data_IF_683395675948
#
_entry.id   IF_683395675948
#
_cell.length_a   1.000
_cell.length_b   1.000
_cell.length_c   1.000
_cell.angle_alpha   90.00
_cell.angle_beta   90.00
_cell.angle_gamma   90.00
#
_symmetry.space_group_name_H-M   'P 1'
#
loop_
_entity.id
_entity.type
_entity.pdbx_description
1 polymer ?
#
# COMPACT_ATOMS: atom_id res chain seq x y z
N UNK A 1 19.95 11.76 18.59
CA UNK A 1 18.62 12.18 18.54
C UNK A 1 17.65 11.28 19.27
N UNK A 2 16.94 12.21 20.02
CA UNK A 2 16.35 11.39 21.40
C UNK A 2 14.69 10.76 20.46
N UNK A 3 14.39 9.47 20.88
CA UNK A 3 13.13 9.23 20.24
C UNK A 3 12.08 9.61 20.64
N UNK A 4 11.03 10.04 20.12
CA UNK A 4 9.91 10.53 20.15
C UNK A 4 8.80 10.43 19.89
N UNK A 5 8.55 9.47 20.59
CA UNK A 5 6.89 8.14 19.71
C UNK A 5 5.28 9.45 19.82
N UNK A 6 5.69 10.10 20.76
CA UNK A 6 4.35 11.22 20.18
C UNK A 6 4.50 11.81 19.02
N UNK A 7 5.85 12.40 18.46
CA UNK A 7 5.69 12.67 17.47
C UNK A 7 5.33 11.69 16.15
N UNK A 8 5.70 10.55 16.37
CA UNK A 8 5.53 9.43 15.07
C UNK A 8 3.54 9.78 15.34
N UNK A 9 2.97 9.31 16.33
CA UNK A 9 1.80 8.98 16.56
C UNK A 9 0.88 10.16 15.99
N UNK A 10 1.10 11.57 16.10
CA UNK A 10 0.85 12.85 15.74
C UNK A 10 1.15 12.52 14.02
N UNK A 11 2.30 12.51 13.46
CA UNK A 11 2.67 12.17 12.29
C UNK A 11 1.88 11.20 11.59
N UNK A 12 1.37 9.86 12.03
CA UNK A 12 0.75 8.93 11.75
C UNK A 12 -0.87 9.64 11.88
N UNK A 13 -1.35 9.57 12.58
CA UNK A 13 -2.87 10.36 12.55
C UNK A 13 -2.93 11.38 11.32
N UNK A 14 -1.97 12.37 11.09
CA UNK A 14 -1.99 13.32 10.06
C UNK A 14 -1.87 12.80 9.17
N UNK A 15 -1.59 11.54 8.68
CA UNK A 15 -1.33 10.79 7.68
C UNK A 15 -2.86 9.83 7.39
N UNK A 16 -3.03 9.60 8.16
CA UNK A 16 -4.41 8.86 8.49
C UNK A 16 -5.72 9.47 8.28
N UNK A 17 -5.80 10.75 8.40
CA UNK A 17 -6.65 11.76 8.14
C UNK A 17 -6.82 12.22 7.02
N UNK A 18 -5.04 12.65 6.31
CA UNK A 18 -5.42 13.43 5.16
C UNK A 18 -5.29 12.14 3.64
N UNK A 19 -5.11 10.93 3.86
CA UNK A 19 -5.58 9.81 3.40
C UNK A 19 -6.86 9.28 3.21
N UNK A 20 -7.53 9.29 4.28
CA UNK A 20 -8.98 9.22 4.28
C UNK A 20 -9.91 10.12 3.33
N UNK A 21 -9.68 11.30 3.05
CA UNK A 21 -10.09 12.38 2.71
C UNK A 21 -9.48 12.15 1.20
N UNK A 22 -8.42 11.63 0.96
CA UNK A 22 -7.72 10.95 -0.96
C UNK A 22 -8.65 10.27 -1.44
N UNK A 23 -8.96 9.14 -0.25
CA UNK A 23 -9.87 8.03 -0.01
C UNK A 23 -11.48 8.30 -0.58
N UNK A 24 -11.81 9.78 0.03
CA UNK A 24 -13.41 9.47 -0.22
C UNK A 24 -14.06 9.01 0.74
N UNK A 25 -13.18 8.87 1.86
CA UNK A 25 -13.89 8.18 3.01
C UNK A 25 -13.51 8.91 4.63
N UNK A 26 -13.51 10.04 4.44
CA UNK A 26 -13.12 11.15 5.41
C UNK A 26 -13.56 10.90 7.27
N UNK A 27 -14.93 10.28 6.78
CA UNK A 27 -15.71 10.07 8.30
C UNK A 27 -15.22 8.63 8.81
N UNK A 28 -14.55 7.33 7.66
CA UNK A 28 -14.44 6.50 8.03
C UNK A 28 -12.37 6.13 8.03
N UNK A 29 -11.99 6.68 8.95
CA UNK A 29 -10.75 6.11 9.24
C UNK A 29 -10.40 5.16 9.39
N UNK A 30 -11.25 3.88 10.17
CA UNK A 30 -10.94 2.58 9.92
C UNK A 30 -10.72 2.04 9.36
N UNK A 31 -12.16 2.27 8.28
CA UNK A 31 -11.88 1.65 7.05
C UNK A 31 -10.74 2.12 5.77
N UNK A 32 -10.65 3.22 5.83
CA UNK A 32 -9.01 3.59 5.29
C UNK A 32 -7.73 3.43 5.38
N UNK A 33 -7.48 2.88 6.75
CA UNK A 33 -6.70 2.56 7.69
C UNK A 33 -6.40 0.68 7.22
N UNK A 34 -7.86 -0.15 7.41
CA UNK A 34 -7.65 -1.19 6.60
C UNK A 34 -7.03 -1.06 5.39
N UNK A 35 -7.30 -0.87 4.62
CA UNK A 35 -7.63 -0.42 2.89
C UNK A 35 -6.01 -0.28 2.33
N UNK A 36 -5.31 0.55 3.37
CA UNK A 36 -4.21 0.93 3.09
C UNK A 36 -3.16 -0.27 3.68
N UNK A 37 -3.64 -0.70 5.02
CA UNK A 37 -2.47 -2.00 5.29
C UNK A 37 -3.09 -3.13 4.46
N UNK A 38 -3.67 -3.24 3.55
CA UNK A 38 -3.93 -4.85 2.83
C UNK A 38 -3.02 -4.36 1.88
N UNK A 39 -3.70 -3.14 0.68
CA UNK A 39 -2.46 -2.79 -0.05
C UNK A 39 -1.47 -2.81 0.22
N UNK A 40 -0.47 -2.53 1.37
CA UNK A 40 1.14 -2.48 1.16
C UNK A 40 1.29 -3.66 1.90
N UNK A 41 0.53 -4.62 2.67
CA UNK A 41 0.63 -6.12 2.65
C UNK A 41 0.41 -6.94 0.83
N UNK A 42 -0.33 -6.28 0.25
CA UNK A 42 -0.38 -7.12 -1.12
C UNK A 42 1.16 -6.81 -1.92
N UNK A 43 1.43 -5.59 -1.52
CA UNK A 43 2.42 -5.06 -2.69
C UNK A 43 3.97 -6.07 -1.85
N UNK A 44 4.00 -6.12 -0.79
CA UNK A 44 5.04 -6.63 0.07
C UNK A 44 5.06 -8.06 -0.68
N UNK A 45 4.23 -8.63 -0.57
CA UNK A 45 3.95 -10.27 -1.06
C UNK A 45 4.39 -10.73 -2.13
N UNK A 46 4.48 -9.68 -2.90
CA UNK A 46 4.69 -9.35 -4.47
C UNK A 46 6.87 -9.01 -5.03
N UNK A 47 6.34 -8.09 -4.82
CA UNK A 47 7.99 -7.65 -4.92
C UNK A 47 8.79 -8.47 -4.32
N UNK A 48 9.82 -8.13 -4.63
CA UNK A 48 11.23 -9.07 -4.04
C UNK A 48 11.64 -8.75 -2.68
N UNK A 49 12.49 -9.22 -1.87
CA UNK A 49 11.96 -8.42 -0.69
C UNK A 49 13.51 -7.79 -0.12
N UNK A 50 14.50 -7.12 -0.85
CA UNK A 50 15.56 -6.28 -1.55
C UNK A 50 14.77 -4.96 -1.70
N UNK A 51 13.68 -5.19 -2.92
CA UNK A 51 12.99 -4.28 -3.14
C UNK A 51 12.25 -3.15 -1.72
N UNK A 52 11.53 -4.80 -1.15
CA UNK A 52 10.96 -3.90 0.07
C UNK A 52 11.73 -3.09 0.95
N UNK A 53 13.05 -3.98 1.17
CA UNK A 53 14.21 -3.31 2.24
C UNK A 53 14.52 -2.14 1.63
N UNK A 54 14.57 -1.66 0.32
CA UNK A 54 15.04 -0.17 -0.13
C UNK A 54 13.67 0.44 0.33
N UNK A 55 12.51 0.05 -0.05
CA UNK A 55 10.83 1.17 0.47
C UNK A 55 10.94 1.28 1.42
N UNK A 56 11.04 0.27 2.75
CA UNK A 56 11.14 0.75 3.61
C UNK A 56 11.78 1.75 4.35
N UNK A 57 13.25 1.78 3.59
CA UNK A 57 14.27 2.60 3.74
C UNK A 57 13.61 4.17 4.00
N UNK A 58 13.02 4.64 3.09
CA UNK A 58 12.42 5.64 2.23
C UNK A 58 11.26 5.95 3.34
N UNK A 59 10.55 5.02 3.87
CA UNK A 59 9.38 5.29 4.57
C UNK A 59 9.14 6.42 5.92
N UNK A 60 8.53 6.87 6.53
CA UNK A 60 8.35 7.72 7.54
C UNK A 60 8.64 6.74 8.65
N UNK A 61 8.83 6.63 10.13
CA UNK A 61 8.48 5.63 11.17
C UNK A 61 7.19 4.79 11.04
N UNK A 62 6.02 6.00 11.13
CA UNK A 62 4.37 5.20 11.16
C UNK A 62 4.47 4.24 9.84
N UNK A 63 5.09 4.78 8.95
CA UNK A 63 4.45 4.03 7.62
C UNK A 63 5.41 2.65 8.01
N UNK A 64 6.48 2.41 7.95
CA UNK A 64 7.44 1.62 8.17
C UNK A 64 7.10 0.81 9.17
N UNK A 65 6.55 0.90 10.73
CA UNK A 65 5.45 0.06 11.30
C UNK A 65 4.43 -0.72 10.62
N UNK A 66 3.94 0.19 10.19
CA UNK A 66 2.75 -0.78 9.15
C UNK A 66 3.10 -1.67 8.03
N UNK A 67 4.41 -1.18 7.27
CA UNK A 67 4.64 -2.11 6.25
C UNK A 67 5.48 -3.14 6.71
N UNK A 68 5.69 -3.52 7.93
CA UNK A 68 6.62 -4.29 9.01
C UNK A 68 5.85 -5.46 9.34
N UNK A 69 4.86 -4.64 10.20
CA UNK A 69 3.15 -5.67 10.61
C UNK A 69 3.59 -6.76 10.08
N UNK A 70 3.53 -8.06 11.03
CA UNK A 70 3.17 -8.96 10.62
C UNK A 70 3.88 -9.97 9.85
N UNK A 71 5.08 -9.07 9.19
CA UNK A 71 5.85 -9.34 7.84
C UNK A 71 6.81 -10.98 8.00
N UNK A 72 6.99 -11.77 7.45
CA UNK A 72 7.55 -12.84 7.29
C UNK A 72 8.33 -13.32 6.32
N UNK A 73 9.30 -13.66 5.66
CA UNK A 73 9.95 -13.72 4.82
C UNK A 73 9.44 -15.29 3.99
N UNK A 74 8.89 -15.45 3.03
CA UNK A 74 8.40 -16.71 2.66
C UNK A 74 9.00 -17.21 1.77
N UNK A 75 9.59 -18.40 1.44
CA UNK A 75 10.13 -18.92 0.24
C UNK A 75 9.48 -19.22 -0.88
N UNK A 76 8.30 -19.39 -0.82
CA UNK A 76 7.17 -19.40 -2.11
C UNK A 76 6.03 -18.44 -1.94
N UNK A 77 6.44 -17.31 -2.76
CA UNK A 77 5.79 -15.77 -3.14
C UNK A 77 4.51 -16.38 -3.88
N UNK A 78 3.34 -15.38 -3.51
CA UNK A 78 2.12 -16.02 -4.27
C UNK A 78 2.28 -15.45 -5.78
N UNK A 79 1.66 -16.62 -6.72
CA UNK A 79 2.08 -16.14 -8.30
C UNK A 79 1.02 -15.74 -8.75
N UNK A 80 1.37 -13.95 -8.41
CA UNK A 80 0.52 -13.36 -9.02
C UNK A 80 0.68 -12.53 -10.15
N UNK A 81 0.23 -12.53 -11.52
CA UNK A 81 -0.07 -12.40 -12.76
C UNK A 81 -0.80 -10.94 -13.57
N UNK A 82 -1.89 -10.86 -12.94
CA UNK A 82 -3.24 -10.70 -13.04
C UNK A 82 -3.76 -9.65 -12.46
N UNK A 83 -4.15 -8.18 -12.57
CA UNK A 83 -4.63 -7.02 -11.63
C UNK A 83 -5.68 -7.52 -10.70
N UNK A 84 -6.56 -8.88 -11.79
CA UNK A 84 -7.66 -9.37 -10.70
C UNK A 84 -6.84 -10.14 -9.62
N UNK A 85 -6.35 -10.65 -9.61
CA UNK A 85 -5.38 -11.96 -8.85
C UNK A 85 -4.55 -10.81 -7.42
N UNK A 86 -3.82 -9.77 -7.97
CA UNK A 86 -3.76 -8.65 -7.04
C UNK A 86 -4.76 -8.29 -6.53
N UNK A 87 -6.04 -7.39 -6.78
CA UNK A 87 -6.79 -7.20 -6.13
C UNK A 87 -7.56 -8.31 -5.14
N UNK A 88 -7.56 -9.73 -5.49
CA UNK A 88 -8.34 -10.62 -4.78
C UNK A 88 -7.07 -10.88 -3.55
N UNK A 89 -5.59 -10.79 -3.76
CA UNK A 89 -4.67 -11.09 -2.47
C UNK A 89 -4.66 -9.56 -1.51
N UNK A 90 -5.12 -8.58 -2.03
CA UNK A 90 -5.53 -7.44 -0.98
C UNK A 90 -6.73 -7.70 -0.32
N UNK A 91 -7.81 -8.09 -0.81
CA UNK A 91 -8.76 -8.49 0.01
C UNK A 91 -8.50 -9.16 1.25
N UNK A 92 -7.67 -10.84 0.22
CA UNK A 92 -7.44 -11.61 1.13
C UNK A 92 -6.77 -10.77 2.78
N UNK A 93 -5.86 -10.05 2.49
CA UNK A 93 -5.03 -9.11 3.48
C UNK A 93 -6.31 -8.36 4.46
N UNK A 94 -7.70 -7.85 3.70
CA UNK A 94 -8.16 -7.20 4.49
C UNK A 94 -9.07 -8.28 5.35
N UNK A 95 -9.13 -9.50 5.35
CA UNK A 95 -9.72 -10.54 5.70
C UNK A 95 -11.71 -10.28 5.75
N UNK A 96 -11.91 -10.37 6.76
CA UNK A 96 -13.84 -10.57 6.68
C UNK A 96 -14.23 -9.21 6.19
N UNK A 97 -13.83 -7.90 6.34
CA UNK A 97 -13.83 -7.01 6.30
C UNK A 97 -14.07 -6.33 4.67
N UNK A 98 -13.53 -7.13 4.28
CA UNK A 98 -13.11 -7.01 2.59
C UNK A 98 -14.38 -6.68 1.79
N UNK A 99 -15.25 -7.42 2.42
CA UNK A 99 -16.57 -7.51 1.87
C UNK A 99 -17.50 -5.81 1.72
N UNK A 100 -17.13 -5.60 2.72
CA UNK A 100 -17.72 -3.99 3.10
C UNK A 100 -16.83 -2.82 2.32
N UNK A 101 -15.22 -3.33 2.98
CA UNK A 101 -14.76 -2.55 2.50
C UNK A 101 -13.90 -1.79 1.22
N UNK A 102 -14.70 -3.06 0.36
CA UNK A 102 -14.29 -3.16 -1.38
C UNK A 102 -15.90 -2.99 -1.96
N UNK A 103 -16.93 -3.33 -1.50
CA UNK A 103 -17.97 -3.14 -2.24
C UNK A 103 -18.59 -4.50 -3.48
N UNK A 104 -17.89 -5.65 -3.08
CA UNK A 104 -17.57 -6.34 -3.91
C UNK A 104 -17.12 -5.91 -5.78
N UNK A 105 -16.26 -4.98 -5.75
CA UNK A 105 -16.47 -4.34 -7.09
C UNK A 105 -15.02 -4.14 -7.24
N UNK A 106 -14.36 -5.02 -8.53
CA UNK A 106 -12.73 -4.81 -8.92
C UNK A 106 -12.72 -3.16 -9.02
N UNK A 107 -13.77 -2.39 -9.72
CA UNK A 107 -13.84 -0.95 -9.68
C UNK A 107 -13.12 0.02 -8.85
N UNK A 108 -14.14 -0.95 -7.47
CA UNK A 108 -13.35 0.15 -6.55
C UNK A 108 -12.20 -0.20 -6.06
N UNK A 109 -11.99 -1.29 -6.42
CA UNK A 109 -10.63 -1.93 -4.87
C UNK A 109 -9.49 -1.17 -6.52
N UNK A 110 -9.59 -1.32 -7.63
CA UNK A 110 -8.48 -0.85 -8.34
C UNK A 110 -8.50 1.10 -8.49
N UNK A 111 -9.11 1.39 -7.97
CA UNK A 111 -9.28 2.92 -8.09
C UNK A 111 -8.77 3.40 -6.55
N UNK A 112 -8.78 2.40 -5.53
CA UNK A 112 -8.22 2.47 -4.26
C UNK A 112 -7.20 2.37 -4.22
N UNK A 113 -6.32 1.07 -5.05
CA UNK A 113 -4.85 0.62 -5.06
C UNK A 113 -4.43 2.30 -5.87
N UNK A 114 -5.13 2.30 -7.25
CA UNK A 114 -3.93 3.60 -8.02
C UNK A 114 -4.24 4.94 -7.24
N UNK A 115 -5.23 5.26 -6.08
CA UNK A 115 -5.46 6.26 -5.33
C UNK A 115 -4.22 6.24 -4.24
N UNK A 116 -3.82 5.05 -3.60
CA UNK A 116 -2.65 4.88 -2.64
C UNK A 116 -1.69 4.79 -2.99
N UNK A 117 -0.98 4.59 -4.37
CA UNK A 117 -0.06 4.50 -5.02
C UNK A 117 0.69 6.19 -5.99
N UNK A 118 -0.57 7.04 -5.90
CA UNK A 118 -0.66 8.26 -5.91
C UNK A 118 -0.23 8.77 -4.92
N UNK A 119 -1.08 8.85 -3.61
CA UNK A 119 -0.36 9.25 -2.53
C UNK A 119 0.98 9.13 -1.53
N UNK A 120 1.26 8.00 -2.18
CA UNK A 120 2.76 7.27 -1.60
C UNK A 120 3.75 8.15 -1.74
N UNK A 121 3.50 8.85 -3.60
CA UNK A 121 4.04 9.50 -3.87
C UNK A 121 4.53 11.10 -3.15
N UNK A 122 4.08 10.93 -1.88
CA UNK A 122 4.30 12.21 -1.15
C UNK A 122 5.54 11.82 -0.06
N UNK A 123 5.84 10.33 0.23
CA UNK A 123 7.24 9.75 0.77
C UNK A 123 8.01 8.80 0.40
N UNK A 124 7.99 8.38 -1.45
CA UNK A 124 8.54 7.71 -1.65
C UNK A 124 9.26 8.49 -3.09
N UNK A 125 10.59 8.60 -3.49
CA UNK A 125 11.14 9.31 -4.49
C UNK A 125 10.76 8.34 -5.52
N UNK A 126 10.46 9.39 -6.82
CA UNK A 126 9.94 8.94 -8.26
C UNK A 126 10.98 7.51 -8.86
N UNK A 127 12.39 7.54 -8.33
CA UNK A 127 12.95 6.52 -8.80
C UNK A 127 12.76 5.38 -8.10
N UNK A 128 12.66 5.39 -6.77
CA UNK A 128 12.27 4.04 -5.97
C UNK A 128 10.68 3.42 -6.73
N UNK A 129 9.86 4.72 -6.73
CA UNK A 129 8.40 4.49 -7.33
C UNK A 129 8.87 3.00 -8.75
N UNK A 130 9.70 3.86 -9.72
CA UNK A 130 9.91 2.93 -10.92
C UNK A 130 10.86 1.62 -10.53
N UNK A 131 11.75 1.90 -9.20
CA UNK A 131 12.32 0.23 -8.99
C UNK A 131 11.28 -0.78 -8.68
N UNK A 132 10.05 0.04 -7.82
CA UNK A 132 8.89 -1.04 -7.72
C UNK A 132 8.28 -1.35 -8.60
N UNK A 133 8.29 -0.28 -9.55
CA UNK A 133 7.37 -0.69 -11.23
C UNK A 133 7.77 -1.75 -11.82
N UNK A 134 9.28 -1.92 -12.29
CA UNK A 134 10.47 -2.50 -12.44
C UNK A 134 10.24 -4.08 -12.66
N UNK A 135 9.96 -3.96 -10.66
CA UNK A 135 9.60 -5.11 -10.22
C UNK A 135 8.49 -6.15 -10.49
N UNK A 136 7.49 -5.26 -11.11
CA UNK A 136 6.24 -5.95 -11.03
C UNK A 136 5.55 -6.52 -12.34
N UNK A 137 4.54 -7.78 -12.15
CA UNK A 137 4.34 -8.62 -13.85
C UNK A 137 3.93 -7.43 -14.55
N UNK A 138 3.87 -7.60 -15.58
CA UNK A 138 3.43 -6.91 -16.94
C UNK A 138 2.02 -5.91 -16.42
N UNK A 139 0.93 -6.83 -16.19
CA UNK A 139 -0.01 -6.16 -16.33
C UNK A 139 0.01 -4.97 -14.95
N UNK A 140 0.74 -5.67 -13.53
CA UNK A 140 0.78 -4.90 -12.92
C UNK A 140 1.41 -3.34 -12.77
N UNK A 141 1.94 -3.40 -13.97
CA UNK A 141 2.57 -2.27 -13.40
C UNK A 141 2.02 -0.61 -13.73
N UNK A 142 0.90 -0.88 -14.63
CA UNK A 142 -0.18 0.09 -14.80
C UNK A 142 -0.25 0.98 -12.99
N UNK A 143 -0.26 -0.01 -12.29
CA UNK A 143 -0.31 0.17 -10.92
C UNK A 143 0.12 1.94 -10.75
N UNK A 144 1.73 1.75 -11.14
CA UNK A 144 2.52 2.81 -10.84
C UNK A 144 2.79 3.30 -12.05
N UNK A 145 2.81 3.06 -13.21
CA UNK A 145 3.33 3.87 -14.44
C UNK A 145 2.44 4.76 -14.61
N UNK A 146 0.95 4.28 -14.68
CA UNK A 146 -0.07 5.57 -15.16
C UNK A 146 -0.04 6.47 -13.75
N UNK A 147 0.53 6.81 -13.03
CA UNK A 147 0.89 7.53 -12.06
C UNK A 147 1.50 8.60 -12.07
N UNK A 148 2.99 7.91 -12.75
CA UNK A 148 4.43 8.77 -13.25
C UNK A 148 4.15 9.23 -14.51
N UNK A 149 3.23 9.50 -15.22
CA UNK A 149 2.36 10.07 -16.41
C UNK A 149 2.01 11.50 -16.54
N UNK A 150 1.64 11.22 -14.80
CA UNK A 150 0.88 13.01 -14.70
C UNK A 150 2.07 13.89 -13.15
#
# INVERSE_FOLDING_TARGET
MALNFNQYATEGNTFLKDYAKEMNMPNDRNKAGRVFTSIMHALRDIIPTEESLQLIAQLPMFLKAVYVNGWSIKKNKPKIKHMAEFLDLVRAHDGSAAVNDFEYSDEVAEQYVDTTFIYLRKYISLGEMEDIRDSLPKDLKSMIYSNLMF
#
